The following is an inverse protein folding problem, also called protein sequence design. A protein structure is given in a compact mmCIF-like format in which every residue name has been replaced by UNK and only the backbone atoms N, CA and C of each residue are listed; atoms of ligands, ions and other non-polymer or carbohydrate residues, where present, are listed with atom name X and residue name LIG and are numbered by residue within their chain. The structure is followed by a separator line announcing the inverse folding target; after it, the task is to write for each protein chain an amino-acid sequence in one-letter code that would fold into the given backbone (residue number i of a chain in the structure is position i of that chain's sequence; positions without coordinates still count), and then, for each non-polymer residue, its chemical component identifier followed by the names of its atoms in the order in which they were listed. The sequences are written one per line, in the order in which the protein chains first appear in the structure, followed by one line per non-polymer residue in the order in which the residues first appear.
data_IF_322213229959
#
_entry.id   IF_322213229959
#
_cell.length_a   1.000
_cell.length_b   1.000
_cell.length_c   1.000
_cell.angle_alpha   90.00
_cell.angle_beta   90.00
_cell.angle_gamma   90.00
#
_symmetry.space_group_name_H-M   'P 1'
#
loop_
_entity.id
_entity.type
_entity.pdbx_description
1 polymer ?
#
# COMPACT_ATOMS: atom_id res chain seq x y z
N UNK A 1 -30.20 34.40 -21.47
CA UNK A 1 -29.11 35.22 -20.86
C UNK A 1 -29.59 36.01 -19.55
N UNK A 2 -29.46 35.51 -18.71
CA UNK A 2 -28.15 34.83 -17.62
C UNK A 2 -28.31 33.61 -16.72
N UNK A 3 -27.45 32.19 -17.05
CA UNK A 3 -27.79 31.83 -15.75
C UNK A 3 -25.88 31.67 -15.07
N UNK A 4 -26.38 32.77 -14.43
CA UNK A 4 -24.47 32.83 -13.09
C UNK A 4 -24.99 31.62 -12.28
N UNK A 5 -24.42 30.83 -12.56
CA UNK A 5 -24.07 29.69 -11.70
C UNK A 5 -22.99 29.81 -10.62
N UNK A 6 -23.92 30.14 -9.38
CA UNK A 6 -23.40 30.24 -8.16
C UNK A 6 -21.55 29.11 -8.39
N UNK A 7 -20.88 29.88 -8.16
CA UNK A 7 -19.40 29.52 -8.03
C UNK A 7 -18.94 29.03 -6.58
N UNK A 8 -19.50 27.98 -6.26
CA UNK A 8 -19.08 27.69 -4.48
C UNK A 8 -17.52 28.10 -4.29
N UNK A 9 -17.20 28.76 -3.51
CA UNK A 9 -15.97 28.75 -3.09
C UNK A 9 -15.51 27.77 -2.17
N UNK A 10 -14.24 27.43 -2.65
CA UNK A 10 -13.89 25.81 -2.43
C UNK A 10 -12.80 26.53 -1.52
N UNK A 11 -13.29 25.80 -0.33
CA UNK A 11 -12.82 26.27 1.18
C UNK A 11 -11.76 25.40 1.51
N UNK A 12 -10.42 25.14 1.67
CA UNK A 12 -9.21 24.52 1.67
C UNK A 12 -9.55 23.93 3.51
N UNK A 13 -9.54 22.66 3.43
CA UNK A 13 -10.10 22.16 4.78
C UNK A 13 -8.37 22.14 5.22
N UNK A 14 -8.17 22.29 6.61
CA UNK A 14 -7.15 21.90 7.11
C UNK A 14 -6.37 21.16 7.07
N UNK A 15 -5.35 20.23 7.37
CA UNK A 15 -4.77 19.01 7.27
C UNK A 15 -5.36 18.74 8.69
N UNK A 16 -5.43 17.65 8.82
CA UNK A 16 -5.47 16.78 10.51
C UNK A 16 -4.34 17.24 11.21
N UNK A 17 -3.71 17.42 12.09
CA UNK A 17 -2.92 17.34 12.89
C UNK A 17 -2.53 15.84 13.48
N UNK A 18 -1.35 15.44 13.01
CA UNK A 18 -0.96 14.46 13.08
C UNK A 18 -0.69 14.12 14.86
N UNK A 19 -1.18 13.51 15.55
CA UNK A 19 -1.21 13.45 16.78
C UNK A 19 0.03 12.02 17.16
N UNK A 20 1.13 12.01 17.72
CA UNK A 20 2.08 11.11 18.33
C UNK A 20 1.42 9.94 18.92
N UNK A 21 1.63 8.96 18.79
CA UNK A 21 1.20 7.65 19.13
C UNK A 21 1.71 7.94 21.13
N UNK A 22 0.78 7.98 21.86
CA UNK A 22 1.36 7.85 23.55
C UNK A 22 2.12 6.36 24.10
N UNK A 23 2.67 6.97 25.12
CA UNK A 23 3.54 5.97 25.05
C UNK A 23 2.57 4.85 25.75
N UNK A 24 1.44 5.27 26.26
CA UNK A 24 0.44 4.66 27.49
C UNK A 24 -0.37 3.52 26.31
N UNK A 25 -0.47 3.99 25.04
CA UNK A 25 -1.48 3.19 23.84
C UNK A 25 -0.04 2.41 23.69
N UNK A 26 1.25 2.84 23.41
CA UNK A 26 2.38 1.79 23.15
C UNK A 26 2.52 0.93 23.41
N UNK A 27 2.71 0.45 25.29
CA UNK A 27 2.86 -0.20 26.15
C UNK A 27 1.38 -1.07 25.89
N UNK A 28 0.37 -0.71 25.79
CA UNK A 28 -0.90 -1.98 25.65
C UNK A 28 -1.24 -2.38 23.97
N UNK A 29 -0.04 -2.03 23.18
CA UNK A 29 0.06 -2.12 21.72
C UNK A 29 1.06 -3.55 22.30
N UNK A 30 2.18 -3.40 22.72
CA UNK A 30 3.68 -4.54 22.77
C UNK A 30 2.95 -4.91 23.77
N UNK A 31 1.83 -5.56 24.58
CA UNK A 31 1.75 -6.16 25.49
C UNK A 31 0.50 -7.28 24.94
N UNK A 32 -0.12 -6.56 23.66
CA UNK A 32 -1.11 -7.48 23.15
C UNK A 32 -0.72 -7.59 22.06
N UNK A 33 0.48 -7.72 21.85
CA UNK A 33 1.36 -8.70 20.40
C UNK A 33 1.05 -7.06 18.97
N UNK A 34 0.66 -6.74 19.20
CA UNK A 34 0.15 -5.15 18.27
C UNK A 34 1.08 -4.41 17.72
N UNK A 35 2.37 -4.28 18.55
CA UNK A 35 3.06 -3.71 18.10
C UNK A 35 4.51 -3.94 17.73
N UNK A 36 4.63 -4.21 15.81
CA UNK A 36 4.66 -5.08 14.64
C UNK A 36 5.53 -4.36 14.24
N UNK A 37 7.23 -4.49 14.28
CA UNK A 37 8.38 -3.28 13.12
C UNK A 37 7.46 -4.29 11.75
N UNK A 38 7.07 -3.68 10.84
CA UNK A 38 6.67 -3.98 9.23
C UNK A 38 8.44 -4.17 8.72
N UNK A 39 8.47 -5.20 7.93
CA UNK A 39 9.35 -5.29 7.61
C UNK A 39 9.78 -4.58 6.19
N UNK A 40 8.75 -3.60 5.65
CA UNK A 40 8.88 -3.10 4.29
C UNK A 40 8.56 -1.68 4.91
N UNK A 41 8.76 -0.59 4.67
CA UNK A 41 8.99 0.92 4.85
C UNK A 41 7.67 1.24 3.86
N UNK A 42 7.31 2.50 4.09
CA UNK A 42 6.28 3.29 2.55
C UNK A 42 7.47 4.05 2.11
N UNK A 43 8.64 4.85 3.20
CA UNK A 43 9.54 5.07 1.98
C UNK A 43 10.15 4.75 1.19
N UNK A 44 10.49 3.01 1.51
CA UNK A 44 11.06 1.77 0.61
C UNK A 44 10.12 1.54 -0.77
N UNK A 45 9.38 1.85 -0.22
CA UNK A 45 7.87 1.35 -1.45
C UNK A 45 8.01 2.63 -2.60
N UNK A 46 8.40 4.01 -2.03
CA UNK A 46 8.50 4.92 -2.69
C UNK A 46 9.52 5.51 -3.62
N UNK A 47 10.73 4.56 -3.61
CA UNK A 47 11.69 4.39 -4.06
C UNK A 47 11.77 3.70 -5.43
N UNK A 48 10.47 3.41 -6.42
CA UNK A 48 10.33 3.06 -7.60
C UNK A 48 11.27 3.51 -8.45
N UNK A 49 11.65 3.03 -9.74
CA UNK A 49 12.50 3.73 -10.99
C UNK A 49 11.95 3.85 -11.76
N UNK A 50 10.41 3.08 -12.21
CA UNK A 50 9.55 3.24 -13.24
C UNK A 50 7.76 3.51 -12.82
N UNK A 51 6.99 3.95 -13.76
CA UNK A 51 5.69 3.48 -13.27
C UNK A 51 4.83 3.48 -14.81
N UNK A 52 4.10 2.64 -14.73
CA UNK A 52 3.62 2.52 -16.01
C UNK A 52 2.05 2.61 -15.43
N UNK A 53 0.76 3.30 -16.27
CA UNK A 53 -0.86 3.53 -16.24
C UNK A 53 -1.28 2.15 -15.89
N UNK A 54 -1.93 1.68 -15.22
CA UNK A 54 -2.74 0.17 -14.91
C UNK A 54 -4.20 0.50 -15.80
N UNK A 55 -4.17 0.44 -17.18
CA UNK A 55 -5.30 0.15 -17.69
C UNK A 55 -6.58 -1.04 -17.53
N UNK A 56 -7.49 -1.33 -17.73
CA UNK A 56 -8.84 -2.21 -17.11
C UNK A 56 -9.89 -2.04 -18.11
N UNK A 57 -9.71 -2.90 -19.48
CA UNK A 57 -10.41 -2.85 -20.41
C UNK A 57 -9.94 -1.69 -21.21
N UNK A 58 -9.32 -1.14 -21.43
CA UNK A 58 -8.82 0.17 -22.25
C UNK A 58 -9.49 1.23 -21.22
N UNK A 59 -9.66 1.34 -20.08
CA UNK A 59 -9.87 2.52 -18.98
C UNK A 59 -8.87 2.30 -18.05
N UNK A 60 -8.18 3.97 -18.28
CA UNK A 60 -7.69 4.20 -17.16
C UNK A 60 -7.97 3.94 -15.78
N UNK A 61 -7.66 3.45 -14.87
CA UNK A 61 -8.21 3.08 -13.46
C UNK A 61 -7.27 4.20 -12.00
N UNK A 62 -6.40 5.20 -12.65
CA UNK A 62 -6.13 6.23 -11.79
C UNK A 62 -4.89 5.48 -11.05
N UNK A 63 -4.38 4.23 -11.14
CA UNK A 63 -3.33 3.53 -10.78
C UNK A 63 -2.32 3.41 -11.68
N UNK A 64 -1.14 3.34 -11.11
CA UNK A 64 0.26 3.29 -11.46
C UNK A 64 0.82 2.08 -11.43
N UNK A 65 1.11 1.09 -12.23
CA UNK A 65 1.89 -0.34 -11.51
C UNK A 65 3.54 0.40 -11.80
N UNK A 66 3.93 -0.01 -10.37
CA UNK A 66 5.56 0.47 -10.45
C UNK A 66 6.56 -0.65 -10.65
N UNK A 67 7.54 -0.29 -10.66
CA UNK A 67 8.74 -1.23 -11.11
C UNK A 67 10.31 -0.76 -9.90
N UNK A 68 10.72 -1.39 -9.55
CA UNK A 68 12.10 -1.40 -8.91
C UNK A 68 13.34 -2.26 -9.71
N UNK A 69 14.47 -1.36 -9.09
CA UNK A 69 15.72 -2.58 -9.50
C UNK A 69 15.28 -3.72 -9.00
N UNK A 70 16.00 -4.86 -10.02
CA UNK A 70 15.71 -5.80 -9.58
C UNK A 70 15.87 -6.46 -7.99
N UNK A 71 17.67 -6.11 -7.35
CA UNK A 71 17.64 -6.33 -6.18
C UNK A 71 16.65 -5.94 -5.26
N UNK A 72 16.24 -4.16 -5.37
CA UNK A 72 15.26 -4.26 -4.31
C UNK A 72 13.62 -4.91 -4.42
N UNK A 73 13.35 -4.86 -5.39
CA UNK A 73 12.45 -5.94 -5.97
C UNK A 73 12.38 -7.41 -5.05
N UNK A 74 13.08 -8.09 -5.01
CA UNK A 74 13.37 -9.38 -4.46
C UNK A 74 13.12 -9.17 -3.03
N UNK A 75 13.78 -7.73 -2.32
CA UNK A 75 13.82 -7.83 -1.08
C UNK A 75 12.04 -7.30 -0.51
N UNK A 76 11.82 -6.45 -1.19
CA UNK A 76 10.64 -5.76 -1.11
C UNK A 76 9.35 -6.89 -1.59
N UNK A 77 9.54 -7.91 -1.99
CA UNK A 77 8.75 -8.69 -2.40
C UNK A 77 8.82 -9.37 -1.07
N UNK A 78 9.97 -10.34 -0.88
CA UNK A 78 10.02 -10.84 0.75
C UNK A 78 9.58 -10.01 1.45
N UNK A 79 9.57 -9.00 1.80
CA UNK A 79 9.03 -8.24 2.85
C UNK A 79 7.84 -7.84 3.17
N UNK A 80 7.16 -7.72 1.77
CA UNK A 80 5.84 -7.70 2.04
C UNK A 80 4.76 -8.92 2.20
N UNK A 81 5.90 -9.65 1.31
CA UNK A 81 5.11 -11.32 2.18
C UNK A 81 4.98 -11.23 3.25
N UNK A 82 6.27 -11.15 4.28
CA UNK A 82 6.33 -11.46 5.34
C UNK A 82 5.35 -10.13 6.17
N UNK A 83 5.05 -9.11 5.61
CA UNK A 83 4.00 -8.13 6.21
C UNK A 83 2.33 -8.98 6.16
N UNK A 84 2.27 -9.23 4.60
CA UNK A 84 1.06 -9.97 4.84
C UNK A 84 0.92 -11.41 5.89
N UNK A 85 1.57 -12.39 5.82
CA UNK A 85 1.54 -12.94 7.07
C UNK A 85 1.58 -12.24 8.22
N UNK A 86 1.95 -11.21 8.76
CA UNK A 86 1.56 -10.66 9.94
C UNK A 86 0.37 -10.18 10.07
N UNK A 87 -0.12 -9.82 9.17
CA UNK A 87 -1.35 -8.84 8.91
C UNK A 87 -2.59 -10.15 8.73
N UNK A 88 -2.75 -11.35 8.52
CA UNK A 88 -3.21 -12.36 8.34
C UNK A 88 -3.29 -13.33 9.84
N UNK A 89 -2.53 -12.94 10.73
CA UNK A 89 -2.27 -13.58 11.98
C UNK A 89 -2.19 -15.29 11.97
N UNK A 90 -1.64 -15.47 10.55
CA UNK A 90 -1.04 -16.92 10.46
C UNK A 90 0.70 -16.66 10.88
N UNK A 91 0.55 -17.30 12.02
CA UNK A 91 1.98 -16.88 12.66
C UNK A 91 3.14 -17.77 11.87
N UNK A 92 3.17 -18.72 10.62
CA UNK A 92 3.76 -19.54 9.84
C UNK A 92 4.74 -18.55 8.50
N UNK A 93 5.00 -19.17 8.60
CA UNK A 93 5.96 -17.67 7.06
C UNK A 93 5.97 -19.40 5.95
N UNK A 94 5.17 -20.29 6.04
CA UNK A 94 4.75 -21.82 5.60
C UNK A 94 4.01 -21.30 4.79
N UNK A 95 3.47 -20.05 4.59
CA UNK A 95 2.59 -19.63 3.74
C UNK A 95 2.99 -19.03 2.44
N UNK A 96 4.87 -18.94 2.61
CA UNK A 96 5.42 -18.59 1.48
C UNK A 96 5.35 -19.13 -0.12
N UNK A 97 5.47 -20.39 0.14
CA UNK A 97 5.89 -21.47 -0.32
C UNK A 97 4.68 -21.35 -2.01
N UNK A 98 4.01 -20.84 -1.74
CA UNK A 98 3.21 -21.28 -2.62
C UNK A 98 2.59 -19.38 -3.18
N UNK A 99 3.00 -18.69 -2.40
CA UNK A 99 2.08 -16.95 -2.84
C UNK A 99 3.64 -15.92 -3.27
N UNK A 100 3.23 -15.04 -4.04
CA UNK A 100 4.21 -14.37 -4.29
C UNK A 100 3.28 -13.00 -4.86
N UNK A 101 4.37 -11.75 -4.34
CA UNK A 101 3.88 -10.68 -5.55
C UNK A 101 3.84 -10.41 -6.46
N UNK A 102 2.42 -10.62 -7.25
CA UNK A 102 2.50 -10.24 -8.87
C UNK A 102 2.59 -9.18 -9.32
N UNK A 103 2.14 -7.75 -8.59
CA UNK A 103 2.38 -6.37 -8.72
C UNK A 103 2.12 -5.52 -7.77
N UNK A 104 2.56 -4.19 -7.92
CA UNK A 104 2.36 -2.92 -7.06
C UNK A 104 2.19 -1.98 -7.53
N UNK A 105 1.00 -1.63 -7.22
CA UNK A 105 0.44 -0.53 -7.81
C UNK A 105 0.57 1.11 -6.68
N UNK A 106 0.83 1.85 -7.34
CA UNK A 106 0.58 3.34 -6.55
C UNK A 106 -0.15 4.03 -6.93
N UNK A 107 -0.90 5.02 -6.15
CA UNK A 107 -1.93 6.12 -6.86
C UNK A 107 -1.33 7.61 -6.27
N UNK A 108 -0.77 8.24 -7.04
CA UNK A 108 -0.02 9.75 -6.92
C UNK A 108 -1.47 10.36 -6.59
N UNK A 109 -2.20 10.00 -6.67
CA UNK A 109 -3.79 10.95 -6.83
C UNK A 109 -3.63 11.13 -4.78
N UNK A 110 -4.37 11.83 -4.68
CA UNK A 110 -4.76 12.13 -2.88
C UNK A 110 -4.05 12.20 -1.71
N UNK A 111 -3.95 12.43 -0.89
CA UNK A 111 -3.27 13.27 0.39
C UNK A 111 -2.72 12.06 0.75
N UNK A 112 -2.87 10.71 0.73
CA UNK A 112 -2.35 9.51 1.32
C UNK A 112 -1.65 8.72 0.35
N UNK A 113 -1.92 8.86 -0.59
CA UNK A 113 -0.55 8.00 -1.75
C UNK A 113 -0.45 7.15 -1.74
N UNK A 114 -1.53 5.84 -1.73
CA UNK A 114 -1.46 4.47 -1.20
C UNK A 114 -0.91 3.85 -2.14
N UNK A 115 -0.50 2.64 -1.88
CA UNK A 115 0.00 1.54 -2.32
C UNK A 115 -0.99 0.23 -1.99
N UNK A 116 -1.09 -0.03 -3.13
CA UNK A 116 -1.92 -1.71 -3.44
C UNK A 116 -1.07 -2.68 -4.11
N UNK A 117 -1.03 -3.92 -3.35
CA UNK A 117 0.01 -5.14 -3.52
C UNK A 117 -0.75 -6.04 -3.75
N UNK A 118 -0.59 -7.06 -5.01
CA UNK A 118 -1.29 -7.78 -5.55
C UNK A 118 -0.51 -8.71 -5.03
N UNK A 119 -1.45 -9.85 -4.57
CA UNK A 119 -0.52 -11.33 -3.86
C UNK A 119 -1.11 -12.37 -4.75
N UNK A 120 -0.56 -13.05 -5.27
CA UNK A 120 -1.53 -14.36 -6.26
C UNK A 120 -0.72 -15.51 -5.52
N UNK A 121 -1.90 -16.36 -4.96
CA UNK A 121 -1.57 -17.94 -4.45
C UNK A 121 -1.33 -18.58 -6.01
N UNK A 122 -0.41 -19.59 -5.85
CA UNK A 122 0.30 -20.43 -7.35
C UNK A 122 -0.84 -21.80 -7.53
N UNK A 123 -1.72 -21.92 -6.39
CA UNK A 123 -2.46 -23.01 -6.21
C UNK A 123 -3.73 -22.83 -6.94
N UNK A 124 -3.63 -21.41 -6.67
CA UNK A 124 -5.47 -20.78 -7.31
C UNK A 124 -5.19 -20.43 -8.73
N UNK A 125 -4.27 -20.46 -9.47
CA UNK A 125 -4.03 -19.79 -10.94
C UNK A 125 -4.84 -20.27 -12.10
N UNK A 126 -5.73 -21.34 -11.60
CA UNK A 126 -6.67 -21.90 -12.23
C UNK A 126 -8.30 -21.11 -12.14
N UNK A 127 -8.23 -20.09 -13.11
CA UNK A 127 -9.85 -20.17 -13.24
C UNK A 127 -9.61 -18.11 -13.87
#
# INVERSE_FOLDING_TARGET
MDDAGSAAEFKRTNRKPAYPIGNILRDYLAKEGREVALPVTYSQLRDFSTSVPLLERGKDTLWETVAYHQDEMVKLSQGLLETYALLRGEGGLKVFSHVYVDRIDFCSFGNSQPFRVRIVNAYNENH
#
